data_IF_147187394655
#
_entry.id   IF_147187394655
#
_cell.length_a   1.000
_cell.length_b   1.000
_cell.length_c   1.000
_cell.angle_alpha   90.00
_cell.angle_beta   90.00
_cell.angle_gamma   90.00
#
_symmetry.space_group_name_H-M   'P 1'
#
loop_
_entity.id
_entity.type
_entity.pdbx_description
1 polymer ?
#
# COMPACT_ATOMS: atom_id res chain seq x y z
N UNK A 1 -20.63 -8.30 18.30
CA UNK A 1 -20.77 -9.15 17.19
C UNK A 1 -20.49 -8.85 15.89
N UNK A 2 -21.84 -8.72 15.18
CA UNK A 2 -21.10 -7.78 14.03
C UNK A 2 -20.63 -6.96 13.80
N UNK A 3 -19.99 -6.14 14.77
CA UNK A 3 -19.38 -5.18 14.50
C UNK A 3 -17.89 -5.84 14.66
N UNK A 4 -17.71 -6.99 15.19
CA UNK A 4 -16.57 -7.56 14.80
C UNK A 4 -16.00 -8.24 13.87
N UNK A 5 -17.30 -8.70 12.92
CA UNK A 5 -16.96 -9.49 11.54
C UNK A 5 -16.87 -7.92 10.80
N UNK A 6 -17.21 -7.22 10.74
CA UNK A 6 -17.34 -5.76 9.78
C UNK A 6 -15.76 -5.65 10.09
N UNK A 7 -15.40 -5.36 11.25
CA UNK A 7 -13.98 -5.30 11.53
C UNK A 7 -13.27 -5.40 10.74
N UNK A 8 -13.26 -7.24 10.77
CA UNK A 8 -12.08 -8.18 10.21
C UNK A 8 -12.07 -7.54 8.49
N UNK A 9 -13.44 -7.39 8.14
CA UNK A 9 -13.50 -7.40 6.50
C UNK A 9 -12.65 -5.80 6.40
N UNK A 10 -12.41 -4.65 7.03
CA UNK A 10 -11.96 -3.46 6.93
C UNK A 10 -10.48 -3.77 7.21
N UNK A 11 -10.08 -4.80 8.38
CA UNK A 11 -8.72 -4.94 8.09
C UNK A 11 -8.19 -5.11 7.05
N UNK A 12 -8.77 -5.60 6.26
CA UNK A 12 -7.91 -6.53 5.03
C UNK A 12 -7.63 -5.53 4.12
N UNK A 13 -8.74 -4.24 3.82
CA UNK A 13 -8.37 -2.71 2.61
C UNK A 13 -7.78 -2.27 3.80
N UNK A 14 -7.92 -2.16 4.97
CA UNK A 14 -7.23 -0.74 5.50
C UNK A 14 -5.88 -0.94 6.24
N UNK A 15 -5.84 -2.59 5.90
CA UNK A 15 -4.14 -2.93 6.75
C UNK A 15 -2.79 -2.37 5.86
N UNK A 16 -2.11 -1.68 6.93
CA UNK A 16 -0.54 -1.13 6.43
C UNK A 16 0.20 -2.01 6.20
N UNK A 17 1.31 -1.62 4.87
CA UNK A 17 2.08 -2.64 4.70
C UNK A 17 3.28 -1.87 5.16
N UNK A 18 4.42 -2.56 5.00
CA UNK A 18 5.87 -1.90 5.33
C UNK A 18 6.28 -1.93 3.55
N UNK A 19 7.53 -1.57 3.59
CA UNK A 19 8.15 -1.42 1.77
C UNK A 19 8.01 -2.93 1.35
N UNK A 20 8.72 -3.68 2.72
CA UNK A 20 8.88 -5.20 2.18
C UNK A 20 7.57 -5.45 1.50
N UNK A 21 6.70 -5.45 2.20
CA UNK A 21 4.89 -5.95 1.72
C UNK A 21 4.90 -5.38 0.22
N UNK A 22 4.85 -4.03 0.58
CA UNK A 22 4.89 -3.49 -0.64
C UNK A 22 4.97 -3.95 -2.40
N UNK A 23 6.59 -3.87 -2.02
CA UNK A 23 7.60 -4.48 -3.03
C UNK A 23 7.02 -6.52 -3.57
N UNK A 24 7.19 -6.95 -2.08
CA UNK A 24 6.17 -8.21 -2.43
C UNK A 24 5.00 -8.02 -3.85
N UNK A 25 4.15 -7.31 -2.76
CA UNK A 25 2.77 -7.06 -3.53
C UNK A 25 2.97 -6.84 -5.25
N UNK A 26 3.59 -5.94 -5.37
CA UNK A 26 3.81 -5.53 -6.54
C UNK A 26 4.73 -6.01 -7.03
N UNK A 27 5.41 -6.50 -7.10
CA UNK A 27 6.56 -8.05 -7.32
C UNK A 27 7.87 -6.83 -7.97
N UNK A 28 8.29 -5.63 -7.04
CA UNK A 28 9.10 -5.19 -7.65
C UNK A 28 9.86 -5.30 -6.70
N UNK A 29 11.62 -4.98 -6.89
CA UNK A 29 12.51 -4.17 -5.84
C UNK A 29 12.15 -3.49 -4.96
N UNK A 30 12.52 -3.59 -3.39
CA UNK A 30 12.33 -2.28 -2.03
C UNK A 30 12.94 -1.08 -2.84
N UNK A 31 13.89 -1.01 -3.62
CA UNK A 31 14.30 0.09 -3.96
C UNK A 31 13.20 1.16 -4.87
N UNK A 32 12.89 0.05 -6.00
CA UNK A 32 11.86 0.67 -6.79
C UNK A 32 10.82 1.18 -5.74
N UNK A 33 10.24 0.70 -4.64
CA UNK A 33 9.56 0.77 -3.98
C UNK A 33 9.71 2.45 -2.94
N UNK A 34 10.87 2.48 -2.51
CA UNK A 34 11.43 3.91 -2.16
C UNK A 34 11.19 4.78 -3.05
N UNK A 35 11.67 4.60 -3.86
CA UNK A 35 12.11 5.54 -5.24
C UNK A 35 10.30 5.72 -5.68
N UNK A 36 9.32 5.40 -5.90
CA UNK A 36 8.24 5.59 -6.16
C UNK A 36 7.66 6.56 -4.67
N UNK A 37 7.81 6.03 -3.79
CA UNK A 37 7.14 6.86 -2.36
C UNK A 37 8.07 8.25 -2.12
N UNK A 38 8.84 8.33 -2.53
CA UNK A 38 9.81 9.06 -2.30
C UNK A 38 9.62 10.35 -3.63
N UNK A 39 9.48 10.20 -4.34
CA UNK A 39 9.00 11.36 -5.15
C UNK A 39 6.99 11.27 -5.91
N UNK A 40 7.17 10.39 -4.54
CA UNK A 40 5.17 11.05 -4.45
C UNK A 40 4.38 10.39 -5.54
N UNK A 41 4.82 9.35 -6.28
CA UNK A 41 3.95 8.41 -7.47
C UNK A 41 3.36 7.45 -6.61
N UNK A 42 3.92 7.08 -5.43
CA UNK A 42 3.08 5.84 -4.86
C UNK A 42 2.65 6.48 -3.38
N UNK A 43 1.06 6.31 -3.63
CA UNK A 43 0.39 6.49 -2.48
C UNK A 43 1.48 5.93 -0.40
N UNK A 44 2.17 6.88 -0.11
CA UNK A 44 2.33 6.23 1.14
C UNK A 44 2.79 7.29 2.16
N UNK A 45 2.55 6.99 3.50
CA UNK A 45 2.96 7.75 4.54
C UNK A 45 4.36 7.76 5.50
N UNK A 46 5.46 8.60 5.66
CA UNK A 46 6.20 8.32 6.15
C UNK A 46 6.38 9.02 8.01
N UNK A 47 6.12 7.60 8.33
CA UNK A 47 5.95 8.35 10.15
C UNK A 47 7.33 7.58 10.66
N UNK A 48 7.78 9.14 10.74
CA UNK A 48 9.51 8.49 11.43
C UNK A 48 10.43 8.38 10.90
N UNK A 49 10.54 7.27 10.99
CA UNK A 49 11.63 6.71 9.36
C UNK A 49 11.45 6.08 8.75
N UNK A 50 10.19 5.50 8.91
CA UNK A 50 9.50 4.49 8.29
C UNK A 50 8.48 4.66 7.32
N UNK A 51 9.00 4.48 5.94
CA UNK A 51 7.62 4.36 4.82
C UNK A 51 6.02 3.61 4.99
N UNK A 52 5.16 4.23 5.48
CA UNK A 52 4.00 3.02 5.28
C UNK A 52 2.81 3.16 4.31
N UNK A 53 1.97 2.47 4.04
CA UNK A 53 1.11 2.28 3.10
C UNK A 53 -0.27 1.17 3.48
N UNK A 54 -1.20 1.96 2.90
CA UNK A 54 -2.37 1.31 3.24
C UNK A 54 -2.83 0.14 1.53
N UNK A 55 -2.79 -1.09 2.31
CA UNK A 55 -3.12 -1.81 1.06
C UNK A 55 -4.15 -1.17 0.29
N UNK A 56 -5.39 -0.57 0.48
CA UNK A 56 -6.33 -0.22 -0.34
C UNK A 56 -5.77 1.05 -1.38
N UNK A 57 -4.94 1.57 -0.82
CA UNK A 57 -3.84 2.75 -1.46
C UNK A 57 -3.23 1.95 -2.84
N UNK A 58 -2.77 1.13 -2.21
CA UNK A 58 -1.66 0.34 -3.40
C UNK A 58 -2.34 -0.47 -4.67
N UNK A 59 -4.03 -0.56 -3.95
CA UNK A 59 -4.29 -1.67 -4.92
C UNK A 59 -4.93 -0.50 -6.12
N UNK A 60 -5.45 0.55 -5.53
CA UNK A 60 -6.27 1.26 -6.51
C UNK A 60 -5.44 2.39 -7.10
N UNK A 61 -3.85 2.44 -6.55
CA UNK A 61 -2.90 2.86 -7.54
C UNK A 61 -2.11 2.16 -8.69
N UNK A 62 -2.26 0.60 -8.22
CA UNK A 62 -2.00 -0.31 -9.36
C UNK A 62 -3.13 -0.46 -10.39
N UNK A 63 -4.45 -0.32 -9.72
CA UNK A 63 -5.45 -0.21 -10.64
C UNK A 63 -5.62 0.93 -11.91
N UNK A 64 -5.22 2.03 -10.93
CA UNK A 64 -5.42 3.28 -11.78
C UNK A 64 -4.18 2.77 -13.44
N UNK A 65 -3.17 2.15 -12.94
CA UNK A 65 -2.17 2.50 -13.85
C UNK A 65 -2.65 1.71 -15.46
N UNK A 66 -3.09 0.11 -14.46
CA UNK A 66 -3.61 -0.76 -15.14
C UNK A 66 -4.91 -0.08 -16.25
N UNK A 67 -5.44 0.88 -15.97
CA UNK A 67 -6.06 1.61 -16.92
C UNK A 67 -5.79 2.28 -18.13
N UNK A 68 -4.63 3.24 -17.67
CA UNK A 68 -3.71 4.33 -17.97
C UNK A 68 -3.45 3.46 -19.53
N UNK A 69 -2.96 1.76 -18.99
CA UNK A 69 -2.18 1.59 -20.16
C UNK A 69 -3.35 1.39 -21.20
#
# INVERSE_FOLDING_TARGET
MTASIVTQANTTDGEILTVQEVARFLRVPKSTVYKLARVGELPASKIGKHWRFLRRDIHDWMHSRSQAA
#
